data_IF_402994611694
#
_entry.id   IF_402994611694
#
_cell.length_a   1.000
_cell.length_b   1.000
_cell.length_c   1.000
_cell.angle_alpha   90.00
_cell.angle_beta   90.00
_cell.angle_gamma   90.00
#
_symmetry.space_group_name_H-M   'P 1'
#
loop_
_entity.id
_entity.type
_entity.pdbx_description
1 polymer ?
#
# COMPACT_ATOMS: atom_id res chain seq x y z
N UNK A 1 34.76 9.08 -58.49
CA UNK A 1 33.32 10.03 -57.71
C UNK A 1 32.34 8.80 -57.62
N UNK A 2 32.21 8.80 -56.48
CA UNK A 2 31.28 9.03 -55.23
C UNK A 2 31.90 8.88 -53.94
N UNK A 3 32.25 9.29 -52.76
CA UNK A 3 32.40 8.94 -51.47
C UNK A 3 30.84 8.73 -50.88
N UNK A 4 30.46 7.94 -50.47
CA UNK A 4 29.19 8.31 -49.60
C UNK A 4 29.54 8.23 -48.37
N UNK A 5 28.86 9.32 -47.55
CA UNK A 5 28.56 9.79 -46.29
C UNK A 5 27.95 9.14 -44.91
N UNK A 6 28.43 8.48 -44.28
CA UNK A 6 27.49 7.90 -43.23
C UNK A 6 27.13 9.05 -42.42
N UNK A 7 25.78 8.05 -42.24
CA UNK A 7 24.42 8.55 -41.39
C UNK A 7 24.51 8.65 -39.85
N UNK A 8 24.80 9.22 -39.35
CA UNK A 8 25.14 10.00 -37.94
C UNK A 8 23.46 9.56 -37.37
N UNK A 9 23.39 8.39 -36.26
CA UNK A 9 22.32 8.18 -35.47
C UNK A 9 22.37 8.89 -33.97
N UNK A 10 21.26 9.79 -33.69
CA UNK A 10 21.44 10.92 -32.32
C UNK A 10 21.43 9.35 -31.59
N UNK A 11 21.81 9.45 -30.27
CA UNK A 11 21.71 8.87 -29.28
C UNK A 11 20.07 9.55 -28.10
N UNK A 12 19.24 8.54 -28.22
CA UNK A 12 18.02 9.23 -26.93
C UNK A 12 18.69 8.98 -25.75
N UNK A 13 18.53 10.24 -24.68
CA UNK A 13 18.71 10.32 -23.38
C UNK A 13 17.57 9.76 -23.13
N UNK A 14 17.78 8.54 -22.14
CA UNK A 14 16.50 7.92 -21.54
C UNK A 14 16.34 9.22 -20.19
N UNK A 15 14.74 9.27 -20.52
CA UNK A 15 14.12 10.37 -19.04
C UNK A 15 14.68 9.50 -17.72
N UNK A 16 15.17 10.59 -16.77
CA UNK A 16 15.53 10.64 -15.82
C UNK A 16 13.74 9.47 -15.21
N UNK A 17 14.65 8.27 -13.82
CA UNK A 17 13.60 7.37 -13.02
C UNK A 17 12.80 8.77 -12.63
N UNK A 18 11.29 8.45 -11.83
CA UNK A 18 10.71 9.78 -11.48
C UNK A 18 11.29 9.09 -9.90
N UNK A 19 11.07 10.13 -9.01
CA UNK A 19 11.46 10.53 -7.86
C UNK A 19 10.99 9.46 -7.34
N UNK A 20 11.49 8.07 -6.12
CA UNK A 20 11.29 7.33 -4.90
C UNK A 20 10.93 7.89 -4.03
N UNK A 21 9.95 7.71 -3.41
CA UNK A 21 9.62 8.28 -2.00
C UNK A 21 10.69 8.08 -0.65
N UNK A 22 11.10 8.68 -0.55
CA UNK A 22 12.15 8.79 0.25
C UNK A 22 11.38 8.92 1.91
N UNK A 23 12.40 8.67 2.77
CA UNK A 23 12.09 8.68 4.24
C UNK A 23 12.32 7.35 4.98
N UNK A 24 12.22 7.27 6.32
CA UNK A 24 12.62 6.38 7.16
C UNK A 24 11.47 5.18 6.83
N UNK A 25 12.67 4.04 6.66
CA UNK A 25 11.94 2.63 6.14
C UNK A 25 11.07 2.15 6.99
N UNK A 26 9.98 1.36 7.77
CA UNK A 26 9.44 1.15 7.93
C UNK A 26 9.15 -0.28 7.74
N UNK A 27 8.17 -0.92 8.80
CA UNK A 27 6.89 -2.41 8.70
C UNK A 27 5.71 -1.98 9.04
N UNK A 28 4.78 -2.78 8.57
CA UNK A 28 2.85 -2.45 9.07
C UNK A 28 3.31 -3.26 10.29
N UNK A 29 2.34 -3.18 10.99
CA UNK A 29 1.84 -4.55 12.65
C UNK A 29 2.01 -5.55 11.67
N UNK A 30 2.24 -6.61 12.45
CA UNK A 30 2.13 -7.76 11.56
C UNK A 30 0.29 -7.89 12.44
N UNK A 31 0.38 -8.88 11.51
CA UNK A 31 -1.19 -9.40 11.45
C UNK A 31 -2.24 -9.00 10.03
N UNK A 32 -3.80 -9.58 10.39
CA UNK A 32 -4.66 -9.31 9.80
C UNK A 32 -5.44 -8.61 9.33
N UNK A 33 -5.33 -7.45 8.23
CA UNK A 33 -5.75 -6.36 8.22
C UNK A 33 -7.16 -6.65 6.89
N UNK A 34 -8.54 -5.80 7.52
CA UNK A 34 -9.46 -6.08 7.06
C UNK A 34 -10.10 -4.78 6.15
N UNK A 35 -9.77 -4.38 4.69
CA UNK A 35 -10.62 -3.71 4.02
C UNK A 35 -11.92 -3.27 4.00
N UNK A 36 -12.17 -2.42 4.16
CA UNK A 36 -13.54 -1.40 3.82
C UNK A 36 -13.90 -0.51 3.14
N UNK A 37 -14.82 -0.04 2.56
CA UNK A 37 -14.96 0.84 2.04
C UNK A 37 -15.68 1.76 2.86
N UNK A 38 -15.55 3.13 2.94
CA UNK A 38 -16.89 3.85 3.82
C UNK A 38 -17.84 3.99 2.95
N UNK A 39 -18.85 4.12 3.77
CA UNK A 39 -20.60 3.72 3.94
C UNK A 39 -21.36 4.65 3.43
N UNK A 40 -22.58 4.78 2.82
CA UNK A 40 -23.14 6.32 2.66
C UNK A 40 -23.71 6.77 3.49
N UNK A 41 -24.42 7.68 3.97
CA UNK A 41 -24.60 8.28 5.03
C UNK A 41 -26.31 7.66 5.23
N UNK A 42 -26.53 7.05 4.83
CA UNK A 42 -28.06 5.94 4.64
C UNK A 42 -27.65 4.84 4.62
N UNK A 43 -26.61 4.11 4.38
CA UNK A 43 -26.43 2.90 4.11
C UNK A 43 -25.30 2.51 5.61
N UNK A 44 -25.06 0.63 5.32
CA UNK A 44 -24.01 0.24 6.31
C UNK A 44 -23.11 1.40 6.40
N UNK A 45 -22.61 1.35 7.58
CA UNK A 45 -20.89 2.26 7.91
C UNK A 45 -20.18 1.92 6.87
N UNK A 46 -20.10 0.33 6.62
CA UNK A 46 -19.15 -0.19 6.01
C UNK A 46 -19.02 -1.13 5.11
N UNK A 47 -18.68 -0.94 4.10
CA UNK A 47 -18.74 -2.27 3.15
C UNK A 47 -17.67 -3.30 3.09
N UNK A 48 -17.18 -4.03 3.67
CA UNK A 48 -16.05 -5.26 3.45
C UNK A 48 -16.13 -5.07 2.11
N UNK A 49 -14.39 -5.36 1.41
CA UNK A 49 -14.23 -5.16 0.60
C UNK A 49 -12.84 -6.84 0.58
N UNK A 50 -13.13 -8.12 1.01
CA UNK A 50 -12.45 -9.06 1.04
C UNK A 50 -11.24 -9.68 0.08
N UNK A 51 -11.72 -8.82 -1.00
CA UNK A 51 -10.63 -9.11 -2.41
C UNK A 51 -9.16 -8.28 -1.65
N UNK A 52 -9.71 -7.42 -1.01
CA UNK A 52 -8.25 -6.58 -0.97
C UNK A 52 -7.84 -6.88 0.52
N UNK A 53 -8.42 -7.53 1.48
CA UNK A 53 -7.75 -8.20 2.43
C UNK A 53 -6.28 -8.69 2.45
N UNK A 54 -5.83 -8.31 3.03
CA UNK A 54 -4.68 -8.69 3.70
C UNK A 54 -3.95 -9.50 4.59
N UNK A 55 -2.69 -10.16 5.23
CA UNK A 55 -2.35 -10.53 6.20
C UNK A 55 -0.81 -9.97 6.11
N UNK A 56 -0.25 -8.88 6.98
CA UNK A 56 1.05 -8.83 7.22
C UNK A 56 2.04 -9.46 7.83
N UNK A 57 2.91 -10.11 7.26
CA UNK A 57 3.47 -11.29 7.67
C UNK A 57 4.74 -11.53 8.31
N UNK A 58 6.20 -10.79 7.70
CA UNK A 58 7.36 -10.54 8.52
C UNK A 58 7.94 -10.08 6.90
N UNK A 59 9.05 -9.49 7.41
CA UNK A 59 10.24 -8.97 6.48
C UNK A 59 9.82 -8.13 5.45
N UNK A 60 8.76 -6.87 5.68
CA UNK A 60 7.77 -6.47 4.36
C UNK A 60 6.98 -7.28 3.48
N UNK A 61 6.48 -8.76 3.87
CA UNK A 61 5.72 -9.45 3.19
C UNK A 61 4.29 -9.08 3.72
N UNK A 62 3.37 -9.88 2.78
CA UNK A 62 1.98 -9.95 3.14
C UNK A 62 1.10 -10.72 2.43
N UNK A 63 0.18 -11.73 2.80
CA UNK A 63 -0.30 -12.87 2.18
C UNK A 63 -2.09 -12.48 2.02
N UNK A 64 -2.22 -12.53 0.54
CA UNK A 64 -3.95 -12.24 0.59
C UNK A 64 -4.45 -13.69 0.79
N UNK A 65 -6.06 -13.33 1.22
CA UNK A 65 -7.27 -15.09 1.67
C UNK A 65 -6.72 -15.98 0.97
N UNK A 66 -5.71 -15.86 -0.97
CA UNK A 66 -6.02 -16.75 -1.39
C UNK A 66 -4.61 -17.36 -1.93
N UNK A 67 -3.69 -16.99 -0.48
CA UNK A 67 -2.41 -17.28 0.16
C UNK A 67 -1.00 -17.12 -1.05
N UNK A 68 -1.79 -16.05 -1.67
CA UNK A 68 -0.58 -15.75 -3.13
C UNK A 68 0.45 -14.38 -1.63
N UNK A 69 1.84 -14.67 -2.33
CA UNK A 69 2.69 -13.69 -0.97
C UNK A 69 2.55 -12.44 -2.04
N UNK A 70 2.69 -11.23 -1.39
CA UNK A 70 3.72 -10.20 -1.88
C UNK A 70 4.25 -9.83 -0.84
N UNK A 71 5.10 -7.91 -1.41
CA UNK A 71 5.74 -7.27 -0.90
C UNK A 71 5.29 -5.48 -0.92
N UNK A 72 5.47 -5.29 0.27
CA UNK A 72 5.49 -4.06 0.31
C UNK A 72 6.36 -3.17 0.44
N UNK A 73 6.51 -1.63 0.47
CA UNK A 73 7.48 -0.95 1.29
C UNK A 73 6.99 0.10 1.80
N UNK A 74 7.42 0.60 2.89
CA UNK A 74 6.90 1.39 4.09
C UNK A 74 7.59 2.22 4.06
N UNK A 75 7.54 3.30 4.00
CA UNK A 75 8.45 4.61 4.17
C UNK A 75 8.03 6.04 4.83
N UNK A 76 8.16 6.18 5.76
CA UNK A 76 7.25 7.14 6.98
C UNK A 76 5.98 6.38 7.07
N UNK A 77 4.66 7.38 6.56
CA UNK A 77 2.98 6.86 6.30
C UNK A 77 2.87 6.55 5.57
N UNK A 78 3.63 6.14 4.58
CA UNK A 78 2.57 5.68 3.32
C UNK A 78 3.67 4.35 2.91
N UNK A 79 2.91 3.39 2.56
CA UNK A 79 2.74 1.94 2.11
C UNK A 79 2.65 1.89 0.95
N UNK A 80 3.37 1.07 0.06
CA UNK A 80 3.25 1.04 -0.93
C UNK A 80 3.47 -0.40 -1.59
N UNK A 81 2.50 -1.17 -1.85
CA UNK A 81 2.48 -2.82 -2.52
C UNK A 81 3.28 -2.67 -4.03
N UNK A 82 4.50 -3.34 -3.87
CA UNK A 82 5.11 -3.57 -4.71
C UNK A 82 5.40 -5.09 -5.59
N UNK A 83 4.69 -6.14 -5.02
CA UNK A 83 4.28 -7.57 -5.51
C UNK A 83 2.87 -8.25 -4.74
N UNK A 84 3.02 -9.36 -5.86
CA UNK A 84 1.58 -10.27 -5.27
C UNK A 84 0.24 -9.55 -5.98
N UNK A 85 -0.78 -9.93 -5.91
CA UNK A 85 -2.07 -9.24 -5.86
C UNK A 85 -2.64 -8.07 -5.82
N UNK A 86 -1.62 -7.36 -4.85
CA UNK A 86 -2.41 -5.53 -4.51
C UNK A 86 -1.27 -5.28 -5.68
N UNK A 87 -0.27 -5.39 -5.83
CA UNK A 87 0.96 -4.67 -6.24
C UNK A 87 0.37 -3.60 -7.00
N UNK A 88 1.17 -2.22 -6.89
CA UNK A 88 0.81 -0.80 -7.48
C UNK A 88 -0.69 -0.44 -6.41
N UNK A 89 -1.03 -0.42 -5.48
CA UNK A 89 -2.02 -0.16 -4.59
C UNK A 89 -0.96 0.71 -3.45
N UNK A 90 -1.26 2.00 -3.43
CA UNK A 90 -0.49 2.58 -2.44
C UNK A 90 -1.88 3.41 -1.68
N UNK A 91 -1.10 3.40 -0.07
CA UNK A 91 -2.20 3.75 1.29
C UNK A 91 -1.32 4.18 1.85
N UNK A 92 -1.95 5.63 2.75
CA UNK A 92 -1.50 6.04 3.88
C UNK A 92 -1.81 5.85 5.01
N UNK A 93 -0.97 5.40 6.30
CA UNK A 93 -0.96 4.97 7.51
C UNK A 93 -1.14 5.85 8.58
N UNK A 94 -2.41 5.92 8.55
CA UNK A 94 -3.23 7.08 9.96
C UNK A 94 -3.12 6.81 10.86
N UNK A 95 -2.78 5.47 11.35
CA UNK A 95 -1.93 5.17 12.58
C UNK A 95 -1.69 3.31 12.67
N UNK A 96 -0.79 2.66 13.45
CA UNK A 96 -0.51 1.83 13.62
C UNK A 96 -1.46 0.52 13.31
N UNK A 97 -2.58 0.28 13.29
CA UNK A 97 -3.36 -0.49 12.78
C UNK A 97 -4.39 -0.15 11.75
N UNK A 98 -4.27 1.22 11.50
CA UNK A 98 -5.04 2.14 10.35
C UNK A 98 -4.78 2.73 9.04
N UNK A 99 -4.89 1.91 7.70
CA UNK A 99 -4.59 2.46 6.64
C UNK A 99 -5.59 2.90 6.10
N UNK A 100 -5.46 3.64 5.09
CA UNK A 100 -6.03 4.38 4.15
C UNK A 100 -5.75 4.49 2.56
N UNK A 101 -6.81 4.09 1.72
CA UNK A 101 -5.84 3.98 0.60
C UNK A 101 -5.71 5.06 -0.19
N UNK A 102 -4.74 5.49 -0.76
CA UNK A 102 -4.22 6.76 -1.77
C UNK A 102 -4.54 6.43 -2.99
N UNK A 103 -5.65 7.25 -4.11
CA UNK A 103 -6.07 7.35 -5.31
C UNK A 103 -4.47 7.62 -5.80
N UNK A 104 -4.98 7.82 -7.12
CA UNK A 104 -3.28 8.03 -8.02
C UNK A 104 -3.13 9.18 -7.90
N UNK A 105 -4.00 10.79 -7.38
CA UNK A 105 -3.94 11.58 -7.30
C UNK A 105 -3.42 12.09 -5.70
N UNK A 106 -2.71 11.12 -5.27
CA UNK A 106 -2.29 10.64 -3.64
C UNK A 106 -3.28 11.36 -3.01
N UNK A 107 -4.24 11.43 -2.73
CA UNK A 107 -5.18 11.76 -1.72
C UNK A 107 -6.29 10.39 -1.40
N UNK A 108 -6.04 10.68 0.10
CA UNK A 108 -6.86 9.58 0.17
C UNK A 108 -8.68 9.22 0.23
N UNK A 109 -9.07 8.12 -0.28
CA UNK A 109 -10.01 7.34 -0.76
C UNK A 109 -10.57 6.84 -0.22
N UNK A 110 -11.93 6.51 0.14
CA UNK A 110 -12.87 6.13 0.44
C UNK A 110 -12.39 4.65 1.07
N UNK A 111 -11.54 3.72 0.78
CA UNK A 111 -11.38 2.04 0.99
C UNK A 111 -10.24 2.55 2.40
N UNK A 112 -10.04 1.79 3.53
CA UNK A 112 -9.87 1.96 4.77
C UNK A 112 -9.37 0.29 4.42
N UNK A 113 -8.41 0.19 5.26
CA UNK A 113 -7.74 -1.38 5.87
C UNK A 113 -7.42 -0.90 7.29
N UNK A 114 -7.97 -1.91 8.11
CA UNK A 114 -8.01 -2.02 9.56
C UNK A 114 -7.31 -3.13 9.74
N UNK A 115 -6.29 -3.23 10.86
CA UNK A 115 -5.72 -4.09 11.59
C UNK A 115 -6.68 -4.84 12.69
N UNK A 116 -7.72 -6.35 12.02
CA UNK A 116 -8.57 -7.09 13.04
C UNK A 116 -7.85 -8.04 13.61
N UNK A 117 -6.63 -8.31 13.63
CA UNK A 117 -5.82 -9.48 14.18
C UNK A 117 -4.16 -9.05 14.46
N UNK A 118 -3.67 -8.94 15.03
CA UNK A 118 -2.66 -8.24 15.68
C UNK A 118 -1.80 -9.29 15.85
N UNK A 119 -0.46 -9.89 15.24
CA UNK A 119 0.68 -10.61 15.69
C UNK A 119 1.48 -10.64 16.70
N UNK A 120 0.20 -11.71 18.14
CA UNK A 120 1.00 -11.70 19.33
C UNK A 120 1.80 -10.89 20.14
N UNK A 121 1.18 -9.78 20.20
CA UNK A 121 1.93 -8.15 20.40
C UNK A 121 0.63 -6.89 20.53
N UNK A 122 0.85 -7.61 21.95
CA UNK A 122 -0.29 -6.08 22.38
C UNK A 122 -1.38 -5.59 22.24
N UNK A 123 -2.38 -6.33 22.49
CA UNK A 123 -3.75 -5.78 22.35
C UNK A 123 -4.14 -5.10 23.69
N UNK A 124 -3.11 -4.58 24.68
CA UNK A 124 -4.03 -3.54 25.60
C UNK A 124 -3.67 -2.08 25.14
N UNK A 125 -4.00 -0.96 25.09
CA UNK A 125 -4.27 0.23 24.66
C UNK A 125 -4.82 0.54 22.99
N UNK A 126 -5.60 0.30 23.27
CA UNK A 126 -7.01 0.91 21.67
C UNK A 126 -8.34 1.17 22.21
N UNK A 127 -8.64 2.02 23.05
CA UNK A 127 -9.62 2.68 23.42
C UNK A 127 -11.14 1.74 23.61
N UNK A 128 -11.32 1.41 25.17
CA UNK A 128 -12.46 1.88 25.83
C UNK A 128 -12.55 3.08 26.24
N UNK A 129 -14.00 3.73 25.71
CA UNK A 129 -14.34 4.90 25.96
C UNK A 129 -14.59 5.13 27.57
N UNK A 130 -13.84 5.76 28.19
CA UNK A 130 -14.26 6.22 29.54
C UNK A 130 -15.32 7.22 29.54
N UNK A 131 -16.53 6.91 29.48
CA UNK A 131 -17.72 7.78 29.95
C UNK A 131 -18.90 6.28 30.11
#
# INVERSE_FOLDING_TARGET
MVFGAPAIAPLQAKSPPPPVPGGLIGTMELGQYSCEKDGTAGGPVGIRLPQYDFRVVSASNYKTPDGVRGSYLMTGDRVVMTGGELKGMRMHRMSKGFLRLTGPDGQDSDMRCILTRGGRGNLKNSGQPDT
#
